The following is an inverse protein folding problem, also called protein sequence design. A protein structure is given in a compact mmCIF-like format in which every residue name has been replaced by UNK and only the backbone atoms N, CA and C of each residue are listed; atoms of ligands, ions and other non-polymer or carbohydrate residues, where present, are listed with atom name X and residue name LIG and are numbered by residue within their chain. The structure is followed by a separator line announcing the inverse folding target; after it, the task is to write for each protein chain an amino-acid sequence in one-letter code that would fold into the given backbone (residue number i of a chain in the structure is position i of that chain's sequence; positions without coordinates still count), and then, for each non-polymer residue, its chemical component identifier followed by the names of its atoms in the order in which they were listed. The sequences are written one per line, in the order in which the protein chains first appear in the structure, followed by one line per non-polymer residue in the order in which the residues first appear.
data_IF_074552837925
#
_entry.id   IF_074552837925
#
_cell.length_a   1.000
_cell.length_b   1.000
_cell.length_c   1.000
_cell.angle_alpha   90.00
_cell.angle_beta   90.00
_cell.angle_gamma   90.00
#
_symmetry.space_group_name_H-M   'P 1'
#
loop_
_entity.id
_entity.type
_entity.pdbx_description
1 polymer ?
#
# COMPACT_ATOMS: atom_id res chain seq x y z
N UNK A 1 1.76 1.78 27.12
CA UNK A 1 0.58 2.72 27.83
C UNK A 1 0.99 3.91 27.91
N UNK A 2 0.04 4.87 27.69
CA UNK A 2 0.87 5.84 27.91
C UNK A 2 0.56 7.04 28.79
N UNK A 3 1.63 7.16 29.77
CA UNK A 3 1.84 7.75 31.18
C UNK A 3 2.18 9.69 30.23
N UNK A 4 1.19 10.39 31.08
CA UNK A 4 1.71 11.97 31.21
C UNK A 4 1.70 12.47 32.72
N UNK A 5 2.98 12.65 32.87
CA UNK A 5 3.55 13.42 33.90
C UNK A 5 3.85 14.76 33.06
N UNK A 6 3.51 16.00 34.18
CA UNK A 6 3.12 17.24 34.11
C UNK A 6 4.55 17.59 34.92
N UNK A 7 5.89 18.09 35.03
CA UNK A 7 6.74 18.59 35.39
C UNK A 7 6.58 19.73 35.33
N UNK A 8 5.84 20.75 36.65
CA UNK A 8 5.96 22.00 36.84
C UNK A 8 7.49 22.61 37.54
N UNK A 9 8.04 23.30 37.07
CA UNK A 9 9.01 24.02 37.35
C UNK A 9 9.74 25.28 36.71
N UNK A 10 9.16 26.15 38.11
CA UNK A 10 8.54 27.57 38.08
C UNK A 10 9.58 28.64 37.05
N UNK A 11 9.66 28.96 35.91
CA UNK A 11 9.73 30.29 35.43
C UNK A 11 10.33 30.04 33.84
N UNK A 12 8.96 30.80 33.41
CA UNK A 12 9.31 31.01 31.74
C UNK A 12 8.39 29.40 31.31
N UNK A 13 7.24 29.59 30.76
CA UNK A 13 6.60 28.65 29.85
C UNK A 13 6.85 28.11 28.55
N UNK A 14 8.41 27.12 29.05
CA UNK A 14 8.41 26.35 27.59
C UNK A 14 7.69 25.10 28.10
N UNK A 15 7.01 24.97 27.05
CA UNK A 15 6.11 23.61 27.29
C UNK A 15 6.75 22.48 26.33
N UNK A 16 7.74 21.87 26.30
CA UNK A 16 8.29 20.91 26.00
C UNK A 16 7.17 19.36 25.75
N UNK A 17 6.47 19.42 25.29
CA UNK A 17 6.02 18.38 24.95
C UNK A 17 6.56 16.91 24.14
N UNK A 18 7.00 15.76 25.27
CA UNK A 18 7.47 14.63 25.38
C UNK A 18 6.41 13.68 24.50
N UNK A 19 7.02 13.11 23.47
CA UNK A 19 6.10 11.97 22.61
C UNK A 19 6.79 10.37 22.85
N UNK A 20 6.44 10.25 23.96
CA UNK A 20 6.85 8.27 24.06
C UNK A 20 6.08 7.61 23.34
N UNK A 21 7.18 7.30 22.10
CA UNK A 21 7.38 5.96 21.53
C UNK A 21 7.76 4.69 22.34
N UNK A 22 7.26 3.79 22.82
CA UNK A 22 7.73 2.99 23.45
C UNK A 22 8.02 1.59 22.11
N UNK A 23 9.44 1.49 22.38
CA UNK A 23 10.18 0.23 21.58
C UNK A 23 10.10 -0.44 22.35
N UNK A 24 9.51 -1.52 22.67
CA UNK A 24 9.88 -2.74 23.27
C UNK A 24 11.14 -3.71 23.04
N UNK A 25 12.32 -3.56 23.42
CA UNK A 25 13.17 -4.76 22.40
C UNK A 25 13.03 -6.02 23.75
N UNK A 26 12.74 -7.32 23.28
CA UNK A 26 12.33 -8.43 24.17
C UNK A 26 13.81 -8.61 24.42
N UNK A 27 14.08 -8.94 26.39
CA UNK A 27 15.37 -9.22 26.88
C UNK A 27 15.51 -10.42 26.27
N UNK A 28 16.28 -10.76 25.62
CA UNK A 28 18.06 -11.88 26.04
C UNK A 28 18.81 -11.46 26.53
N UNK A 29 20.06 -12.01 27.52
CA UNK A 29 20.91 -11.52 27.71
C UNK A 29 22.40 -11.21 26.44
N UNK A 30 23.01 -10.56 26.88
CA UNK A 30 24.78 -10.68 26.13
C UNK A 30 24.54 -8.99 25.28
N UNK A 31 25.80 -8.85 25.53
CA UNK A 31 26.35 -8.04 24.73
C UNK A 31 26.17 -7.90 23.41
N UNK A 32 26.31 -6.95 22.69
CA UNK A 32 26.61 -6.29 21.18
C UNK A 32 25.26 -5.79 20.17
N UNK A 33 25.02 -5.19 20.31
CA UNK A 33 23.51 -3.75 19.90
C UNK A 33 24.33 -3.45 19.00
N UNK A 34 24.87 -4.14 17.46
CA UNK A 34 24.81 -3.38 16.30
C UNK A 34 23.35 -2.40 15.99
N UNK A 35 24.25 -1.11 16.33
CA UNK A 35 23.56 0.18 15.98
C UNK A 35 23.05 0.03 14.17
N UNK A 36 21.98 -0.47 14.71
CA UNK A 36 20.73 0.36 13.07
C UNK A 36 21.26 1.45 12.64
N UNK A 37 21.65 1.52 11.64
CA UNK A 37 22.17 2.98 10.95
C UNK A 37 20.80 3.18 9.99
N UNK A 38 19.94 3.73 10.54
CA UNK A 38 18.84 4.01 9.41
C UNK A 38 18.95 5.58 8.91
N UNK A 39 20.09 5.37 7.93
CA UNK A 39 20.57 6.43 7.18
C UNK A 39 19.81 6.41 5.84
N UNK A 40 18.96 7.21 5.71
CA UNK A 40 18.45 7.51 4.13
C UNK A 40 19.52 8.67 3.94
N UNK A 41 20.56 8.72 3.13
CA UNK A 41 21.05 9.65 2.06
C UNK A 41 21.26 9.09 1.08
N UNK A 42 20.03 10.02 0.47
CA UNK A 42 20.10 9.97 -1.14
C UNK A 42 20.74 11.39 -1.44
N UNK A 43 21.69 11.99 -1.96
CA UNK A 43 22.20 13.07 -2.78
C UNK A 43 21.58 13.01 -4.15
N UNK A 44 21.11 14.37 -4.70
CA UNK A 44 20.74 14.47 -6.15
C UNK A 44 21.36 15.76 -6.46
N UNK A 45 22.28 15.79 -7.34
CA UNK A 45 23.07 17.14 -7.67
C UNK A 45 22.15 17.94 -8.67
N UNK A 46 22.00 19.27 -8.54
CA UNK A 46 21.29 20.15 -8.62
C UNK A 46 20.18 20.95 -8.20
N UNK A 47 20.06 21.65 -7.22
CA UNK A 47 19.73 22.38 -6.17
C UNK A 47 18.25 22.96 -6.50
N UNK A 48 17.27 22.12 -5.46
CA UNK A 48 16.10 22.80 -5.02
C UNK A 48 15.51 22.89 -3.54
N UNK A 49 15.03 23.45 -2.89
CA UNK A 49 15.08 23.35 -1.35
C UNK A 49 13.90 22.71 -1.33
N UNK A 50 14.22 21.26 -0.62
CA UNK A 50 12.88 20.27 -0.31
C UNK A 50 13.52 20.16 1.22
N UNK A 51 12.26 19.64 2.15
CA UNK A 51 11.87 20.16 3.09
C UNK A 51 12.47 18.56 3.81
N UNK A 52 12.94 18.62 4.81
CA UNK A 52 13.69 17.31 5.82
C UNK A 52 13.39 16.82 7.08
N UNK A 53 12.41 16.08 6.86
CA UNK A 53 11.48 15.64 7.98
C UNK A 53 12.07 14.91 8.87
N UNK A 54 13.22 14.03 9.15
CA UNK A 54 13.96 13.72 9.78
C UNK A 54 15.19 14.24 9.87
N UNK A 55 16.40 15.05 11.15
CA UNK A 55 17.70 15.43 10.96
C UNK A 55 18.18 14.16 11.60
N UNK A 56 19.88 14.23 11.85
CA UNK A 56 20.58 13.28 12.95
C UNK A 56 20.47 13.22 14.11
N UNK A 57 20.12 12.10 14.47
CA UNK A 57 20.26 10.94 15.38
C UNK A 57 21.45 11.49 16.32
N UNK A 58 21.51 12.60 17.26
CA UNK A 58 22.05 12.88 18.32
C UNK A 58 22.27 12.13 19.55
N UNK A 59 23.31 11.42 19.50
CA UNK A 59 23.38 10.27 21.23
C UNK A 59 23.08 11.37 21.96
N UNK A 60 22.38 11.65 23.42
CA UNK A 60 22.99 12.45 24.50
C UNK A 60 22.54 11.29 25.74
N UNK A 61 23.56 10.75 26.38
CA UNK A 61 24.03 9.73 27.59
C UNK A 61 22.87 9.07 28.09
N UNK A 62 22.93 7.87 27.86
CA UNK A 62 22.07 6.88 28.75
C UNK A 62 21.85 7.26 30.17
N UNK A 63 21.52 7.45 30.88
CA UNK A 63 21.63 7.18 32.60
C UNK A 63 20.39 6.02 32.71
N UNK A 64 20.56 5.79 34.07
CA UNK A 64 20.45 3.84 34.53
C UNK A 64 18.90 2.91 34.47
N UNK A 65 18.16 4.35 33.65
CA UNK A 65 16.49 3.72 33.64
C UNK A 65 16.39 3.75 31.79
N UNK A 66 16.20 2.65 31.28
CA UNK A 66 16.27 2.64 30.03
C UNK A 66 15.13 3.43 29.42
N UNK A 67 15.17 4.74 29.02
CA UNK A 67 14.54 5.77 28.47
C UNK A 67 15.33 6.38 26.98
N UNK A 68 14.74 5.63 26.38
CA UNK A 68 15.21 6.54 24.85
C UNK A 68 14.22 7.61 24.48
N UNK A 69 15.11 8.57 24.84
CA UNK A 69 14.62 10.20 24.16
C UNK A 69 14.54 10.51 22.61
N UNK A 70 13.58 10.02 22.30
CA UNK A 70 13.17 10.20 20.32
C UNK A 70 12.49 11.50 20.57
N UNK A 71 13.37 12.68 20.34
CA UNK A 71 12.82 14.02 19.78
C UNK A 71 12.71 13.84 18.11
N UNK A 72 11.48 13.65 17.72
CA UNK A 72 10.99 14.31 16.52
C UNK A 72 11.21 15.20 15.97
N UNK A 73 12.19 16.10 14.96
CA UNK A 73 12.57 17.28 14.35
C UNK A 73 11.61 17.33 13.47
N UNK A 74 10.14 18.14 13.76
CA UNK A 74 9.48 18.41 12.61
C UNK A 74 9.98 19.74 12.08
N UNK A 75 10.68 19.71 10.85
CA UNK A 75 11.06 20.85 10.26
C UNK A 75 9.98 21.43 9.53
N UNK A 76 8.85 22.81 10.23
CA UNK A 76 8.64 23.63 9.36
C UNK A 76 7.43 23.33 8.88
N UNK A 77 5.97 23.40 10.63
CA UNK A 77 4.97 24.25 10.22
C UNK A 77 5.16 25.21 11.49
N UNK A 78 5.55 26.36 10.91
CA UNK A 78 5.18 27.59 11.54
C UNK A 78 6.56 28.62 11.64
N UNK A 79 6.65 28.73 12.51
CA UNK A 79 7.71 30.71 12.99
C UNK A 79 9.22 30.03 12.70
N UNK A 80 9.25 29.35 11.85
CA UNK A 80 10.90 28.80 11.69
C UNK A 80 11.95 28.84 12.86
N UNK A 81 11.32 28.04 14.43
CA UNK A 81 11.91 28.38 15.66
C UNK A 81 12.19 27.02 16.00
N UNK A 82 12.45 26.40 15.50
CA UNK A 82 12.63 24.62 15.38
C UNK A 82 12.01 24.15 16.85
N UNK A 83 11.03 24.71 17.72
CA UNK A 83 10.20 24.03 18.23
C UNK A 83 8.59 24.46 17.78
N UNK A 84 7.83 22.87 18.21
CA UNK A 84 6.25 23.17 18.31
C UNK A 84 5.68 23.42 19.30
N UNK A 85 5.02 24.51 19.13
CA UNK A 85 4.05 25.24 20.26
C UNK A 85 2.79 24.54 20.63
N UNK A 86 1.89 24.64 21.50
CA UNK A 86 0.46 23.89 21.52
C UNK A 86 -0.27 23.82 20.43
N UNK A 87 -0.36 25.25 19.69
CA UNK A 87 -1.05 25.49 18.91
C UNK A 87 -0.76 24.48 17.13
N UNK A 88 0.61 24.63 17.20
CA UNK A 88 0.96 23.84 15.82
C UNK A 88 1.13 22.33 16.24
N UNK A 89 1.39 21.69 17.81
CA UNK A 89 0.85 20.36 17.69
C UNK A 89 -0.92 20.18 17.74
N UNK A 90 -1.18 20.68 18.66
CA UNK A 90 -2.70 20.51 17.85
C UNK A 90 -3.53 20.47 16.67
N UNK A 91 -2.74 21.09 15.64
CA UNK A 91 -3.20 21.08 14.39
C UNK A 91 -2.40 20.03 13.96
N UNK A 92 -1.15 19.70 14.10
CA UNK A 92 -0.67 18.79 13.73
C UNK A 92 -1.18 17.07 14.38
N UNK A 93 -1.97 17.31 15.54
CA UNK A 93 -2.56 16.03 15.91
C UNK A 93 -3.71 15.92 15.44
N UNK A 94 -4.32 17.10 15.13
CA UNK A 94 -6.04 17.17 14.52
C UNK A 94 -5.58 16.70 12.64
N UNK A 95 -4.34 17.10 12.23
CA UNK A 95 -4.47 17.14 10.82
C UNK A 95 -3.61 16.11 10.45
N UNK A 96 -2.94 15.24 11.14
CA UNK A 96 -2.31 14.06 10.67
C UNK A 96 -1.70 12.79 11.52
N UNK A 97 -1.33 13.67 12.51
CA UNK A 97 -0.86 12.52 13.85
C UNK A 97 -2.20 11.77 14.16
N UNK A 98 -3.34 12.08 14.29
CA UNK A 98 -4.82 11.29 14.64
C UNK A 98 -4.83 9.75 14.14
N UNK A 99 -4.97 10.61 12.46
CA UNK A 99 -5.35 9.58 11.45
C UNK A 99 -4.54 8.72 11.12
N UNK A 100 -3.58 8.98 11.52
CA UNK A 100 -2.00 7.90 11.85
C UNK A 100 -2.26 7.02 12.32
N UNK A 101 -2.32 7.46 13.84
CA UNK A 101 -2.37 6.34 14.85
C UNK A 101 -3.63 5.84 15.53
N UNK A 102 -4.50 6.36 14.84
CA UNK A 102 -6.16 5.43 14.82
C UNK A 102 -6.29 5.23 13.00
N UNK A 103 -5.98 4.58 12.58
CA UNK A 103 -6.31 3.96 11.30
C UNK A 103 -7.56 3.21 11.32
N UNK A 104 -8.20 3.33 10.16
CA UNK A 104 -9.58 2.52 9.66
C UNK A 104 -8.78 1.53 8.29
N UNK A 105 -9.09 0.37 8.59
CA UNK A 105 -8.27 -0.33 7.94
C UNK A 105 -9.40 -1.32 7.05
N UNK A 106 -8.72 -1.73 5.89
CA UNK A 106 -9.30 -2.46 5.10
C UNK A 106 -8.13 -3.51 4.64
N UNK A 107 -8.18 -5.19 4.75
CA UNK A 107 -7.85 -5.85 4.08
C UNK A 107 -8.20 -6.28 2.30
N UNK A 108 -7.63 -6.09 1.81
CA UNK A 108 -7.86 -6.90 0.13
C UNK A 108 -7.32 -7.52 -0.49
N UNK A 109 -8.10 -8.65 -0.52
CA UNK A 109 -7.61 -10.34 -0.65
C UNK A 109 -7.28 -10.35 -2.01
N UNK A 110 -6.71 -10.15 -2.97
CA UNK A 110 -6.63 -9.84 -4.89
C UNK A 110 -6.15 -11.70 -5.48
N UNK A 111 -7.54 -11.87 -5.75
CA UNK A 111 -7.49 -13.43 -6.43
C UNK A 111 -7.23 -14.74 -6.12
N UNK A 112 -7.77 -14.34 -4.90
CA UNK A 112 -7.07 -16.26 -4.69
C UNK A 112 -8.22 -17.08 -5.27
N UNK A 113 -8.27 -17.19 -6.27
CA UNK A 113 -9.03 -17.81 -6.82
C UNK A 113 -8.49 -19.22 -7.73
N UNK A 114 -9.17 -20.20 -8.07
CA UNK A 114 -8.68 -21.79 -8.34
C UNK A 114 -7.87 -21.77 -9.58
N UNK A 115 -7.88 -21.09 -10.74
CA UNK A 115 -7.26 -21.33 -11.41
C UNK A 115 -5.67 -20.10 -11.61
N UNK A 116 -6.15 -19.92 -10.37
CA UNK A 116 -4.50 -19.23 -10.09
C UNK A 116 -3.46 -20.04 -9.00
N UNK A 117 -2.38 -19.84 -8.60
CA UNK A 117 -1.70 -20.48 -8.32
C UNK A 117 -1.70 -20.03 -6.02
N UNK A 118 -1.41 -20.77 -5.17
CA UNK A 118 -1.89 -20.26 -4.16
C UNK A 118 -1.43 -19.70 -2.85
N UNK A 119 -1.40 -18.47 -2.12
CA UNK A 119 -0.96 -18.01 -1.12
C UNK A 119 -1.72 -17.86 0.06
N UNK A 120 -3.12 -19.14 0.97
CA UNK A 120 -3.53 -18.99 1.60
C UNK A 120 -3.42 -19.16 3.03
N UNK A 121 -2.38 -19.90 3.56
CA UNK A 121 -2.60 -19.85 5.11
C UNK A 121 -1.95 -18.21 5.86
N UNK A 122 -0.99 -17.50 5.16
CA UNK A 122 -0.86 -16.16 5.56
C UNK A 122 -2.03 -15.46 5.86
N UNK A 123 -2.84 -15.52 5.03
CA UNK A 123 -3.87 -14.61 5.06
C UNK A 123 -5.33 -14.93 5.76
N UNK A 124 -5.03 -16.59 5.82
CA UNK A 124 -6.14 -16.89 6.96
C UNK A 124 -5.62 -16.96 8.03
N UNK A 125 -4.65 -16.89 8.65
CA UNK A 125 -4.24 -16.28 9.05
C UNK A 125 -4.34 -14.91 9.70
N UNK A 126 -4.47 -14.07 9.05
CA UNK A 126 -4.56 -12.39 8.76
C UNK A 126 -5.92 -12.53 9.81
N UNK A 127 -6.71 -13.18 9.02
CA UNK A 127 -8.39 -12.99 9.06
C UNK A 127 -8.86 -13.66 10.31
N UNK A 128 -8.14 -14.63 11.17
CA UNK A 128 -8.32 -14.96 12.46
C UNK A 128 -8.00 -13.90 13.69
N UNK A 129 -6.56 -13.49 13.25
CA UNK A 129 -5.74 -12.84 13.98
C UNK A 129 -6.15 -11.12 14.47
N UNK A 130 -6.66 -10.62 13.50
CA UNK A 130 -6.72 -9.30 12.98
C UNK A 130 -8.00 -8.46 12.50
N UNK A 131 -8.30 -7.73 13.57
CA UNK A 131 -9.51 -7.17 13.24
C UNK A 131 -9.83 -6.04 12.44
N UNK A 132 -10.20 -6.25 10.74
CA UNK A 132 -10.29 -5.48 9.80
C UNK A 132 -11.48 -4.50 10.22
N UNK A 133 -11.48 -3.26 9.59
CA UNK A 133 -12.84 -2.42 9.48
C UNK A 133 -13.71 -2.91 8.13
N UNK A 134 -12.83 -3.75 6.91
CA UNK A 134 -13.63 -3.99 5.85
C UNK A 134 -12.30 -4.98 5.43
N UNK A 135 -13.31 -5.93 5.01
CA UNK A 135 -12.57 -7.23 4.48
C UNK A 135 -13.20 -7.41 2.70
N UNK A 136 -12.14 -6.62 2.10
CA UNK A 136 -12.60 -7.28 0.35
C UNK A 136 -11.87 -8.26 -0.50
N UNK A 137 -12.51 -9.16 -1.22
CA UNK A 137 -12.06 -10.34 -2.39
C UNK A 137 -12.15 -9.75 -3.79
N UNK A 138 -11.32 -9.64 -4.13
CA UNK A 138 -11.43 -9.12 -5.38
C UNK A 138 -11.37 -10.86 -6.25
N UNK A 139 -12.58 -10.49 -7.34
CA UNK A 139 -12.44 -11.95 -7.97
C UNK A 139 -12.04 -11.50 -9.73
N UNK A 140 -10.97 -11.71 -10.71
CA UNK A 140 -11.22 -11.75 -11.74
C UNK A 140 -12.04 -12.59 -12.67
N UNK A 141 -12.99 -12.04 -13.59
CA UNK A 141 -14.08 -12.30 -13.74
C UNK A 141 -14.41 -12.41 -15.78
N UNK A 142 -13.46 -12.96 -16.13
CA UNK A 142 -13.36 -12.72 -18.11
C UNK A 142 -14.38 -13.03 -18.61
N UNK A 143 -15.25 -12.55 -19.12
CA UNK A 143 -15.71 -13.12 -20.61
C UNK A 143 -15.36 -13.86 -21.53
N UNK A 144 -16.11 -15.25 -21.91
CA UNK A 144 -15.16 -15.78 -22.55
C UNK A 144 -14.12 -15.27 -24.30
N UNK A 145 -14.60 -14.44 -24.39
CA UNK A 145 -14.15 -13.22 -25.66
C UNK A 145 -13.45 -12.55 -25.36
N UNK A 146 -12.69 -12.42 -24.10
CA UNK A 146 -12.42 -11.51 -23.57
C UNK A 146 -10.60 -11.20 -24.20
N UNK A 147 -10.52 -9.57 -24.05
CA UNK A 147 -9.44 -9.72 -24.87
C UNK A 147 -7.76 -10.08 -24.42
N UNK A 148 -7.60 -10.41 -22.97
CA UNK A 148 -6.11 -10.49 -22.53
C UNK A 148 -6.39 -11.83 -23.05
N UNK A 149 -6.58 -13.00 -23.45
CA UNK A 149 -6.57 -14.21 -23.93
C UNK A 149 -6.16 -14.60 -24.93
N UNK A 150 -4.88 -15.50 -25.04
CA UNK A 150 -4.94 -15.81 -26.00
C UNK A 150 -5.22 -16.40 -27.16
N UNK A 151 -6.14 -17.07 -26.85
CA UNK A 151 -6.76 -17.91 -27.96
C UNK A 151 -7.70 -17.02 -28.87
N UNK A 152 -7.71 -15.90 -27.84
CA UNK A 152 -9.17 -14.64 -28.69
C UNK A 152 -8.11 -13.63 -29.48
N UNK A 153 -6.62 -13.78 -29.36
CA UNK A 153 -5.84 -12.95 -30.49
C UNK A 153 -5.93 -12.83 -31.84
N UNK A 154 -6.41 -13.81 -32.59
CA UNK A 154 -6.74 -13.72 -33.73
C UNK A 154 -8.16 -13.38 -34.16
N UNK A 155 -9.14 -13.30 -33.04
CA UNK A 155 -11.01 -12.66 -33.02
C UNK A 155 -10.20 -11.19 -33.23
N UNK A 156 -9.15 -10.49 -33.26
CA UNK A 156 -9.15 -9.34 -32.76
C UNK A 156 -8.08 -8.56 -33.81
N UNK A 157 -8.14 -6.97 -34.20
CA UNK A 157 -7.40 -6.80 -34.99
C UNK A 157 -6.37 -5.99 -34.36
N UNK A 158 -5.39 -6.68 -35.23
CA UNK A 158 -3.50 -6.29 -34.42
C UNK A 158 -3.37 -4.88 -34.96
N UNK A 159 -3.09 -3.55 -33.92
CA UNK A 159 -2.27 -2.12 -34.58
C UNK A 159 -0.88 -2.60 -35.69
N UNK A 160 -1.26 -1.60 -36.21
CA UNK A 160 0.20 -1.89 -37.13
C UNK A 160 1.67 -1.95 -36.73
N UNK A 161 1.58 -0.83 -35.17
CA UNK A 161 2.27 -0.94 -34.64
C UNK A 161 2.60 -2.14 -33.31
N UNK A 162 2.21 -3.12 -33.36
CA UNK A 162 2.39 -3.94 -32.81
C UNK A 162 3.79 -4.68 -33.30
N UNK A 163 4.68 -4.86 -32.38
CA UNK A 163 5.84 -6.26 -32.78
C UNK A 163 5.43 -7.35 -33.61
N UNK A 164 4.66 -7.84 -32.57
CA UNK A 164 4.01 -9.32 -32.96
C UNK A 164 2.66 -9.10 -33.42
N UNK A 165 2.39 -10.46 -34.62
CA UNK A 165 1.40 -10.51 -35.29
C UNK A 165 0.20 -11.30 -34.74
N UNK A 166 -1.03 -11.28 -34.80
CA UNK A 166 -1.78 -12.45 -34.44
C UNK A 166 -1.44 -13.56 -34.58
N UNK A 167 -0.84 -14.45 -35.23
CA UNK A 167 -0.38 -15.51 -36.09
C UNK A 167 0.68 -16.25 -35.12
N UNK A 168 1.72 -14.89 -34.95
CA UNK A 168 3.24 -15.26 -34.01
C UNK A 168 2.79 -14.97 -32.39
N UNK A 169 1.62 -14.52 -31.92
CA UNK A 169 1.17 -14.48 -30.70
C UNK A 169 1.21 -15.50 -29.77
N UNK A 170 1.88 -15.61 -28.95
CA UNK A 170 2.26 -16.63 -27.23
C UNK A 170 1.93 -16.46 -25.97
N UNK A 171 1.61 -16.90 -25.58
CA UNK A 171 1.24 -16.55 -23.87
C UNK A 171 2.67 -16.25 -22.81
N UNK A 172 1.89 -14.74 -22.78
CA UNK A 172 3.20 -13.91 -22.13
C UNK A 172 3.42 -12.76 -23.21
N UNK A 173 3.54 -12.98 -24.24
CA UNK A 173 3.71 -11.68 -24.90
C UNK A 173 2.66 -10.46 -24.87
N UNK A 174 3.08 -9.52 -25.18
CA UNK A 174 2.54 -7.91 -25.56
C UNK A 174 2.31 -7.63 -26.72
N UNK A 175 1.15 -7.46 -27.19
CA UNK A 175 0.44 -7.38 -28.33
C UNK A 175 -0.03 -5.58 -28.21
N UNK A 176 -0.46 -5.06 -29.47
CA UNK A 176 -1.38 -3.54 -29.50
C UNK A 176 -2.26 -4.01 -30.30
N UNK A 177 -3.34 -4.05 -30.17
CA UNK A 177 -4.81 -3.75 -30.82
C UNK A 177 -4.96 -2.73 -30.97
N UNK A 178 -5.39 -2.66 -32.61
CA UNK A 178 -6.34 -1.39 -32.94
C UNK A 178 -7.03 -0.92 -32.11
N UNK A 179 -8.05 -1.41 -31.48
CA UNK A 179 -9.31 -0.69 -31.03
C UNK A 179 -9.78 -1.86 -30.19
N UNK A 180 -10.11 -1.07 -28.88
CA UNK A 180 -11.15 -1.09 -28.12
C UNK A 180 -12.58 -0.41 -28.55
N UNK A 181 -13.66 -0.20 -28.15
CA UNK A 181 -14.41 0.85 -28.75
C UNK A 181 -14.59 2.36 -29.00
N UNK A 182 -13.58 2.83 -28.69
CA UNK A 182 -13.00 4.65 -28.37
C UNK A 182 -12.12 4.69 -29.50
N UNK A 183 -11.63 3.92 -30.15
CA UNK A 183 -10.55 4.40 -31.08
C UNK A 183 -9.15 4.59 -30.71
N UNK A 184 -8.54 4.24 -29.82
CA UNK A 184 -7.50 4.22 -28.97
C UNK A 184 -6.51 2.79 -29.31
N UNK A 185 -5.39 2.52 -29.53
CA UNK A 185 -4.71 1.51 -29.48
C UNK A 185 -4.29 0.97 -28.09
N UNK A 186 -4.45 0.02 -27.73
CA UNK A 186 -4.39 -0.99 -26.59
C UNK A 186 -3.37 -1.76 -26.55
N UNK A 187 -2.39 -1.39 -25.52
CA UNK A 187 -0.95 -2.60 -25.34
C UNK A 187 -1.96 -3.43 -24.03
N UNK A 188 -1.56 -4.84 -24.59
CA UNK A 188 -2.08 -6.22 -23.65
C UNK A 188 -1.36 -7.50 -23.78
N UNK A 189 -0.78 -7.48 -22.64
CA UNK A 189 -0.43 -9.04 -22.46
C UNK A 189 -1.12 -10.12 -22.50
N UNK A 190 -1.12 -11.04 -23.17
CA UNK A 190 -1.52 -12.33 -22.96
C UNK A 190 -1.87 -13.43 -22.20
N UNK A 191 -2.40 -14.01 -21.88
CA UNK A 191 -3.04 -14.99 -21.26
C UNK A 191 -3.43 -15.69 -21.12
N UNK A 192 -2.76 -17.36 -20.74
CA UNK A 192 -3.82 -18.86 -20.79
C UNK A 192 -5.28 -18.20 -20.66
N UNK A 193 -6.29 -18.72 -20.76
CA UNK A 193 -7.77 -18.98 -20.46
C UNK A 193 -7.62 -19.01 -19.13
N UNK A 194 -8.46 -17.92 -18.21
CA UNK A 194 -8.53 -18.07 -16.69
C UNK A 194 -9.72 -17.46 -16.34
N UNK A 195 -9.73 -17.88 -14.97
CA UNK A 195 -11.40 -16.96 -14.45
C UNK A 195 -12.42 -16.28 -15.10
N UNK A 196 -13.00 -17.52 -16.09
CA UNK A 196 -14.04 -17.10 -16.81
C UNK A 196 -15.41 -17.28 -16.53
N UNK A 197 -15.98 -16.29 -16.21
CA UNK A 197 -17.37 -16.03 -15.81
C UNK A 197 -18.17 -17.40 -15.37
N UNK A 198 -18.39 -17.98 -14.69
CA UNK A 198 -19.40 -18.43 -13.79
C UNK A 198 -18.73 -20.37 -14.07
N UNK A 199 -17.70 -20.07 -14.69
CA UNK A 199 -16.32 -21.63 -14.10
C UNK A 199 -15.89 -21.45 -12.50
N UNK A 200 -15.56 -22.96 -12.60
CA UNK A 200 -15.00 -23.35 -11.08
C UNK A 200 -13.84 -22.77 -11.18
N UNK A 201 -12.57 -22.36 -11.99
CA UNK A 201 -11.40 -21.63 -11.88
C UNK A 201 -11.62 -20.02 -11.51
N UNK A 202 -12.90 -19.89 -12.04
CA UNK A 202 -13.46 -18.10 -11.52
C UNK A 202 -13.55 -18.04 -9.96
N UNK A 203 -13.82 -19.07 -8.97
CA UNK A 203 -14.72 -19.23 -7.66
C UNK A 203 -13.12 -18.87 -6.55
N UNK A 204 -13.45 -18.03 -6.07
CA UNK A 204 -12.43 -18.23 -4.70
C UNK A 204 -12.34 -19.41 -4.39
N UNK A 205 -11.02 -19.87 -3.41
CA UNK A 205 -10.34 -20.86 -3.28
C UNK A 205 -11.07 -21.42 -2.06
N UNK A 206 -11.71 -22.83 -2.09
CA UNK A 206 -12.62 -23.23 -0.91
C UNK A 206 -12.01 -23.59 0.21
N UNK A 207 -10.26 -23.35 0.44
CA UNK A 207 -9.50 -23.25 1.52
C UNK A 207 -8.90 -21.85 2.16
N UNK A 208 -9.83 -21.21 1.59
CA UNK A 208 -9.69 -19.54 1.61
C UNK A 208 -11.12 -19.28 2.82
N UNK A 209 -10.43 -18.85 3.93
CA UNK A 209 -11.67 -18.41 4.65
C UNK A 209 -12.16 -17.06 4.24
N UNK A 210 -13.94 -16.92 3.88
CA UNK A 210 -14.57 -16.02 3.73
C UNK A 210 -15.03 -15.44 4.87
N UNK A 211 -14.79 -13.92 5.41
CA UNK A 211 -15.39 -13.10 6.41
C UNK A 211 -16.77 -12.99 6.01
N UNK A 212 -17.85 -12.74 6.87
CA UNK A 212 -19.36 -12.40 7.16
C UNK A 212 -19.37 -10.87 6.72
N UNK A 213 -19.84 -10.59 5.94
CA UNK A 213 -20.42 -9.22 5.23
C UNK A 213 -18.74 -8.29 5.00
N UNK A 214 -17.91 -9.48 4.20
CA UNK A 214 -17.30 -8.79 3.41
C UNK A 214 -17.54 -8.29 2.13
N UNK A 215 -17.29 -7.76 1.24
CA UNK A 215 -17.01 -6.78 -0.32
C UNK A 215 -16.70 -7.91 -1.38
N UNK A 216 -16.88 -8.11 -1.83
CA UNK A 216 -16.87 -8.93 -3.18
C UNK A 216 -16.75 -8.03 -4.59
N UNK A 217 -15.39 -7.70 -5.22
CA UNK A 217 -15.21 -7.11 -6.12
C UNK A 217 -14.95 -7.71 -7.70
N UNK A 218 -15.58 -7.74 -8.44
CA UNK A 218 -15.22 -8.51 -9.62
C UNK A 218 -14.48 -7.44 -10.97
N UNK A 219 -13.72 -7.64 -11.09
CA UNK A 219 -12.89 -7.22 -11.90
C UNK A 219 -12.59 -7.69 -13.71
N UNK A 220 -12.05 -7.18 -14.71
CA UNK A 220 -12.37 -8.06 -15.96
C UNK A 220 -13.06 -8.24 -16.53
N UNK A 221 -14.51 -7.65 -15.93
CA UNK A 221 -15.81 -7.99 -16.66
C UNK A 221 -15.93 -7.47 -18.30
N UNK A 222 -14.81 -6.43 -18.87
CA UNK A 222 -15.29 -6.30 -20.22
C UNK A 222 -14.73 -6.58 -21.14
N UNK A 223 -15.20 -7.30 -21.93
CA UNK A 223 -14.26 -8.45 -22.79
C UNK A 223 -13.41 -7.13 -23.70
N UNK A 224 -13.53 -6.20 -23.73
CA UNK A 224 -12.62 -5.64 -24.63
C UNK A 224 -11.54 -4.83 -23.83
N UNK A 225 -11.56 -4.51 -22.75
CA UNK A 225 -10.78 -4.02 -21.58
C UNK A 225 -10.39 -4.86 -20.64
N UNK A 226 -8.61 -5.32 -19.92
CA UNK A 226 -8.72 -5.75 -18.77
C UNK A 226 -8.57 -5.13 -17.93
N UNK A 227 -8.50 -5.64 -16.75
CA UNK A 227 -7.95 -5.07 -15.15
C UNK A 227 -7.68 -5.44 -14.53
N UNK A 228 -6.15 -5.55 -14.17
CA UNK A 228 -5.38 -6.23 -13.21
C UNK A 228 -5.54 -5.00 -11.97
N UNK A 229 -5.89 -3.96 -11.88
CA UNK A 229 -5.99 -3.54 -10.31
C UNK A 229 -7.45 -4.05 -10.15
N UNK A 230 -8.02 -4.15 -8.81
CA UNK A 230 -9.04 -3.79 -8.15
C UNK A 230 -9.80 -2.20 -8.07
N UNK A 231 -9.08 -1.31 -8.57
CA UNK A 231 -9.42 -0.36 -8.39
C UNK A 231 -10.39 0.41 -9.56
N UNK A 232 -9.47 0.23 -10.75
CA UNK A 232 -9.46 0.59 -12.10
C UNK A 232 -9.45 -0.30 -13.28
N UNK A 233 -10.12 -0.57 -14.32
CA UNK A 233 -9.18 -0.94 -15.44
C UNK A 233 -8.14 -0.29 -15.52
N UNK A 234 -7.25 -1.06 -16.48
CA UNK A 234 -5.86 -0.80 -17.22
C UNK A 234 -5.62 0.88 -18.22
N UNK A 235 -7.03 0.84 -18.64
CA UNK A 235 -7.04 2.23 -19.44
C UNK A 235 -7.61 3.53 -18.20
N UNK A 236 -7.70 2.93 -17.03
CA UNK A 236 -8.62 4.02 -16.09
C UNK A 236 -9.86 4.46 -16.75
N UNK A 237 -10.80 3.82 -17.82
CA UNK A 237 -11.62 4.25 -18.19
C UNK A 237 -13.42 3.94 -17.15
N UNK A 238 -12.64 3.14 -16.78
CA UNK A 238 -14.12 2.69 -15.33
C UNK A 238 -12.98 1.96 -14.35
N UNK A 239 -14.41 2.74 -13.09
CA UNK A 239 -14.05 2.27 -11.96
C UNK A 239 -14.58 1.32 -11.50
N UNK A 240 -14.13 0.46 -10.87
CA UNK A 240 -14.90 -0.92 -9.86
C UNK A 240 -15.16 -0.19 -8.71
N UNK A 241 -16.49 -0.57 -7.87
CA UNK A 241 -17.02 -0.86 -6.68
C UNK A 241 -16.10 -0.37 -5.15
N UNK A 242 -14.82 -0.72 -5.99
CA UNK A 242 -13.99 -0.67 -4.59
C UNK A 242 -13.49 0.92 -3.99
N UNK A 243 -13.65 1.48 -4.77
CA UNK A 243 -13.03 3.15 -4.41
C UNK A 243 -14.40 3.94 -3.36
N UNK A 244 -15.19 3.79 -4.12
CA UNK A 244 -16.68 3.81 -3.19
C UNK A 244 -17.20 3.64 -2.12
N UNK A 245 -16.76 2.18 -1.81
CA UNK A 245 -16.47 1.20 -0.68
C UNK A 245 -15.64 1.51 0.49
N UNK A 246 -14.61 1.91 -0.16
CA UNK A 246 -13.26 2.24 1.06
C UNK A 246 -14.11 3.82 1.80
N UNK A 247 -14.43 4.37 0.34
CA UNK A 247 -14.53 5.94 1.11
C UNK A 247 -15.85 5.90 1.86
N UNK A 248 -17.25 5.30 1.75
CA UNK A 248 -18.06 5.14 2.63
C UNK A 248 -18.03 4.81 4.26
N UNK A 249 -16.80 3.85 3.83
CA UNK A 249 -16.39 3.34 5.37
C UNK A 249 -14.79 4.09 6.16
N UNK A 250 -14.62 5.22 5.67
CA UNK A 250 -13.85 5.91 5.52
C UNK A 250 -12.34 5.38 6.08
N UNK A 251 -12.11 4.37 5.22
CA UNK A 251 -11.04 3.81 4.86
C UNK A 251 -9.78 4.69 5.01
N UNK A 252 -8.91 4.26 5.38
CA UNK A 252 -7.67 5.21 5.79
C UNK A 252 -6.23 4.53 4.78
N UNK A 253 -6.26 3.32 5.30
CA UNK A 253 -5.45 2.56 5.27
C UNK A 253 -5.64 1.04 4.84
N UNK A 254 -4.86 0.89 3.48
CA UNK A 254 -5.42 -0.92 2.68
C UNK A 254 -4.29 -1.49 3.06
N UNK A 255 -4.41 -2.93 3.46
CA UNK A 255 -3.78 -4.13 3.20
C UNK A 255 -3.70 -5.25 2.01
N UNK A 256 -2.64 -5.11 1.47
CA UNK A 256 -2.98 -5.81 0.26
C UNK A 256 -2.35 -6.54 0.01
N UNK A 257 -2.54 -8.17 -0.41
CA UNK A 257 -2.10 -9.44 -0.01
C UNK A 257 -2.81 -10.36 -1.49
N UNK A 258 -2.14 -11.66 -1.63
CA UNK A 258 -2.73 -12.35 -2.75
C UNK A 258 -2.03 -12.60 -4.06
N UNK A 259 -2.47 -12.37 -5.23
CA UNK A 259 -2.09 -13.42 -6.24
C UNK A 259 -2.39 -11.95 -7.86
N UNK A 260 -1.80 -12.21 -8.49
CA UNK A 260 -0.38 -12.32 -8.74
C UNK A 260 0.28 -11.16 -7.91
N UNK A 261 1.42 -11.02 -7.42
CA UNK A 261 2.55 -10.19 -6.61
C UNK A 261 2.33 -9.28 -7.93
N UNK A 262 3.11 -9.27 -9.36
CA UNK A 262 4.04 -8.77 -9.70
C UNK A 262 2.82 -8.22 -10.99
N UNK A 263 1.45 -8.66 -10.52
CA UNK A 263 0.34 -8.23 -11.66
C UNK A 263 -0.51 -7.47 -10.78
N UNK A 264 -1.68 -8.11 -10.83
CA UNK A 264 -3.26 -7.48 -9.71
C UNK A 264 -2.78 -7.06 -8.65
N UNK A 265 -1.87 -7.71 -7.79
CA UNK A 265 -1.60 -6.91 -6.65
C UNK A 265 -0.33 -5.75 -6.99
N UNK A 266 0.74 -5.86 -7.78
CA UNK A 266 1.12 -4.63 -8.06
C UNK A 266 0.42 -3.43 -8.53
N UNK A 267 -0.79 -3.36 -9.38
CA UNK A 267 -1.45 -2.40 -10.55
C UNK A 267 -2.64 -2.25 -8.43
N UNK A 268 -3.03 -3.12 -7.74
CA UNK A 268 -3.92 -2.34 -6.89
C UNK A 268 -2.89 -1.77 -5.95
N UNK A 269 -1.93 -2.30 -5.47
CA UNK A 269 -1.07 -1.42 -4.85
C UNK A 269 -0.78 0.27 -5.21
N UNK A 270 -0.33 0.43 -6.76
CA UNK A 270 -0.33 1.19 -7.05
C UNK A 270 -1.48 2.18 -7.49
N UNK A 271 -2.73 1.61 -7.46
CA UNK A 271 -3.60 2.60 -7.78
C UNK A 271 -4.51 2.87 -6.32
N UNK A 272 -3.71 2.18 -5.27
CA UNK A 272 -4.33 2.37 -3.46
C UNK A 272 -3.32 3.97 -3.39
N UNK A 273 -1.75 3.43 -3.84
CA UNK A 273 -1.33 5.00 -3.01
C UNK A 273 -1.75 6.28 -3.99
N UNK A 274 -2.16 5.93 -4.99
CA UNK A 274 -2.58 7.09 -6.28
C UNK A 274 -3.93 8.05 -5.56
N UNK A 275 -4.89 7.23 -5.03
CA UNK A 275 -6.22 7.12 -4.80
C UNK A 275 -6.00 7.84 -3.36
N UNK A 276 -4.65 7.81 -2.84
CA UNK A 276 -4.42 8.42 -1.52
C UNK A 276 -4.41 7.89 0.00
N UNK A 277 -4.66 6.38 -0.27
CA UNK A 277 -4.90 5.83 0.61
C UNK A 277 -3.11 5.22 1.41
N UNK A 278 -3.21 4.76 2.85
CA UNK A 278 -1.81 4.23 2.95
C UNK A 278 -1.92 3.29 2.01
N UNK A 279 -1.27 2.51 1.08
CA UNK A 279 -0.59 0.85 0.85
C UNK A 279 0.12 0.49 1.59
N UNK A 280 -0.16 -0.62 1.73
CA UNK A 280 0.87 -1.60 2.65
C UNK A 280 0.70 -2.76 2.51
N UNK A 281 1.63 -3.56 1.58
CA UNK A 281 1.87 -4.67 0.21
C UNK A 281 2.19 -5.65 1.53
N UNK A 282 1.48 -6.64 1.78
CA UNK A 282 1.80 -7.80 2.69
C UNK A 282 2.26 -8.99 2.32
N UNK A 283 3.93 -9.10 2.17
CA UNK A 283 5.15 -9.63 1.43
C UNK A 283 4.70 -11.32 1.23
N UNK A 284 4.77 -11.38 2.46
CA UNK A 284 4.65 -13.30 2.65
C UNK A 284 2.97 -13.48 2.75
N UNK A 285 2.43 -12.64 2.41
CA UNK A 285 0.64 -13.04 1.87
C UNK A 285 0.59 -12.87 0.25
N UNK A 286 1.90 -12.99 -0.48
CA UNK A 286 1.49 -13.00 -1.80
C UNK A 286 2.35 -13.85 -2.76
N UNK A 287 2.11 -14.10 -3.96
CA UNK A 287 2.95 -14.90 -4.96
C UNK A 287 2.64 -14.21 -6.09
N UNK A 288 3.99 -13.98 -6.59
CA UNK A 288 4.13 -13.94 -8.14
C UNK A 288 4.42 -14.86 -9.11
N UNK A 289 4.78 -14.32 -10.15
CA UNK A 289 4.89 -15.05 -11.50
C UNK A 289 6.31 -15.08 -11.64
N UNK A 290 6.85 -13.80 -11.73
CA UNK A 290 8.06 -13.46 -11.91
C UNK A 290 8.94 -12.62 -10.48
N UNK A 291 10.30 -13.42 -10.45
CA UNK A 291 11.16 -13.00 -9.08
C UNK A 291 11.40 -11.83 -9.47
N UNK A 292 11.95 -11.45 -10.98
CA UNK A 292 12.37 -10.28 -11.01
C UNK A 292 10.92 -8.57 -10.91
N UNK A 293 10.07 -9.34 -11.46
CA UNK A 293 8.95 -8.23 -11.24
C UNK A 293 8.59 -8.19 -9.93
N UNK A 294 8.96 -9.13 -9.36
CA UNK A 294 8.26 -9.00 -7.58
C UNK A 294 9.04 -8.34 -7.01
N UNK A 295 10.46 -8.19 -7.31
CA UNK A 295 11.31 -7.09 -6.77
C UNK A 295 11.19 -5.58 -7.23
N UNK A 296 10.58 -5.54 -8.92
CA UNK A 296 10.56 -4.41 -9.51
C UNK A 296 8.79 -3.56 -8.35
N UNK A 297 8.32 -4.32 -8.30
CA UNK A 297 7.17 -4.17 -7.45
C UNK A 297 7.51 -3.71 -5.73
N UNK A 298 8.27 -4.34 -5.22
CA UNK A 298 8.86 -3.87 -3.99
C UNK A 298 9.28 -2.39 -3.76
N UNK A 299 9.99 -2.07 -4.97
CA UNK A 299 11.02 -1.21 -5.28
C UNK A 299 9.50 0.11 -5.50
N UNK A 300 9.53 0.08 -6.52
CA UNK A 300 8.35 0.74 -6.82
C UNK A 300 6.96 1.22 -5.91
N UNK A 301 6.53 0.24 -4.75
CA UNK A 301 5.66 0.58 -3.76
C UNK A 301 6.94 1.33 -2.94
N UNK A 302 7.70 1.43 -2.52
CA UNK A 302 8.65 1.68 -1.42
C UNK A 302 8.84 3.20 -1.84
N UNK A 303 9.12 3.20 -3.51
CA UNK A 303 9.79 5.03 -3.53
C UNK A 303 8.29 5.37 -3.89
N UNK A 304 6.91 5.16 -3.78
CA UNK A 304 5.73 5.46 -3.96
C UNK A 304 4.93 5.46 -2.56
N UNK A 305 6.03 5.74 -1.44
CA UNK A 305 5.68 6.06 -0.06
C UNK A 305 4.67 4.82 0.52
N UNK A 306 4.42 3.82 -0.48
CA UNK A 306 3.77 2.38 -0.02
C UNK A 306 4.67 1.97 0.95
N UNK A 307 3.96 1.05 1.70
CA UNK A 307 5.06 -0.27 2.31
C UNK A 307 5.29 -1.56 2.36
N UNK A 308 6.24 -2.43 2.32
CA UNK A 308 6.45 -3.31 1.82
C UNK A 308 6.80 -4.17 3.38
N UNK A 309 5.49 -5.16 4.37
CA UNK A 309 5.56 -5.89 4.94
C UNK A 309 5.40 -6.89 5.43
N UNK A 310 5.88 -7.54 6.84
CA UNK A 310 5.41 -9.40 6.83
C UNK A 310 4.24 -9.18 7.15
N UNK A 311 3.74 -10.42 7.46
CA UNK A 311 1.69 -10.48 8.07
C UNK A 311 1.90 -10.83 9.13
N UNK A 312 3.02 -10.53 10.12
CA UNK A 312 3.36 -10.68 11.61
C UNK A 312 3.29 -9.46 11.87
N UNK A 313 3.84 -8.33 11.30
CA UNK A 313 3.82 -6.47 11.35
C UNK A 313 2.37 -6.31 11.42
N UNK A 314 1.60 -6.96 10.87
CA UNK A 314 0.17 -6.41 10.40
C UNK A 314 -0.81 -5.54 11.58
N UNK A 315 -0.75 -6.83 12.81
CA UNK A 315 -1.47 -6.94 13.92
C UNK A 315 -1.47 -5.34 14.66
N UNK A 316 0.17 -4.88 15.02
CA UNK A 316 0.49 -4.11 15.35
C UNK A 316 -0.14 -2.46 14.53
N UNK A 317 0.41 -2.70 13.45
CA UNK A 317 -0.19 -1.74 12.67
C UNK A 317 -1.20 -1.48 12.28
N UNK A 318 -2.38 -2.09 12.48
CA UNK A 318 -3.92 -1.83 12.55
C UNK A 318 -4.56 -1.49 13.98
N UNK A 319 -3.96 -1.98 14.93
CA UNK A 319 -4.26 -1.33 16.14
C UNK A 319 -3.26 0.09 16.56
N UNK A 320 -2.85 0.62 15.96
CA UNK A 320 -1.92 1.54 15.79
C UNK A 320 -0.97 1.98 16.91
N UNK A 321 -0.39 0.54 17.22
CA UNK A 321 0.64 0.34 18.22
C UNK A 321 1.98 0.44 17.92
N UNK A 322 1.66 0.01 16.71
CA UNK A 322 3.65 0.25 15.83
C UNK A 322 3.57 0.85 14.13
N UNK A 323 3.48 1.79 14.21
CA UNK A 323 3.55 2.60 13.05
C UNK A 323 4.53 3.96 12.49
N UNK A 324 4.68 3.14 11.79
CA UNK A 324 6.55 3.52 10.94
C UNK A 324 6.55 4.97 10.75
N UNK A 325 6.95 6.10 10.91
CA UNK A 325 7.02 7.50 10.33
C UNK A 325 6.89 7.34 8.91
N UNK A 326 7.52 7.10 8.13
CA UNK A 326 6.83 7.06 6.78
C UNK A 326 5.46 6.81 6.24
N UNK A 327 4.39 6.61 7.10
CA UNK A 327 2.80 6.37 7.17
C UNK A 327 2.62 7.91 7.16
N UNK A 328 3.33 8.66 8.26
CA UNK A 328 2.97 10.12 8.48
C UNK A 328 3.34 11.39 7.74
N UNK A 329 4.98 10.43 6.96
CA UNK A 329 5.49 11.24 6.11
C UNK A 329 4.67 11.59 4.74
N UNK A 330 4.10 10.59 4.16
CA UNK A 330 3.11 10.92 3.09
C UNK A 330 1.77 11.79 3.25
N UNK A 331 1.09 12.01 4.01
CA UNK A 331 0.09 12.51 4.56
C UNK A 331 0.50 13.92 4.99
N UNK A 332 1.72 14.06 5.65
CA UNK A 332 2.07 15.61 5.81
C UNK A 332 2.70 15.79 4.36
N UNK A 333 3.09 15.54 3.97
CA UNK A 333 3.37 15.79 2.21
C UNK A 333 2.24 16.39 1.39
N UNK A 334 1.03 15.31 1.51
CA UNK A 334 -0.24 16.20 0.63
C UNK A 334 -0.70 17.12 1.43
N UNK A 335 -0.67 17.25 2.49
CA UNK A 335 -1.31 18.15 3.30
C UNK A 335 -1.07 19.79 3.53
N UNK A 336 0.45 19.48 3.04
CA UNK A 336 1.95 20.68 2.25
C UNK A 336 1.43 21.06 0.90
N UNK A 337 1.12 20.23 0.28
CA UNK A 337 0.69 20.26 -1.41
C UNK A 337 -0.73 21.36 -1.55
N UNK A 338 -1.82 20.50 -0.68
CA UNK A 338 -2.99 21.05 -0.79
C UNK A 338 -2.67 22.55 0.06
N UNK A 339 -2.33 22.64 1.10
CA UNK A 339 -1.86 24.25 1.61
C UNK A 339 -1.07 25.33 0.75
N UNK A 340 0.07 24.61 -0.28
CA UNK A 340 0.50 25.24 -1.06
C UNK A 340 -1.04 26.13 -2.31
N UNK A 341 -1.94 25.50 -2.38
CA UNK A 341 -2.40 25.48 -3.32
C UNK A 341 -3.99 26.70 -3.32
N UNK A 342 -3.73 26.92 -1.45
CA UNK A 342 -4.96 28.29 -0.98
C UNK A 342 -3.71 29.47 -1.04
#
# INVERSE_FOLDING_TARGET
MTYFEEEKEKKRTKTTIHLWFGVTFPSLYGLWVNAAKASIVTCLPGGENIARIFGDFGRESASAFGCVRLGVRVLGFGRNDHVIDKEEFRFCWQKWIKAVVRPVSALIVVDVQNDFIRVIPPINRLLNEVKFDMVVYSLDWHPEDHVSFIDNVKDRPIHHTSEISSEDAQVNDTVIFDVNNDGIPMEQRLWPRHCVQKSWGAQLHDDLKIVEDSVLVYKGTDPDTDSYSVFWDNNKKSQTSLNEELQKRNITDVYICGIAYDVCVSATTAHAIEEGYRALLIDDGCRGVCDADIQATKERTTSSNGLVIHSSQVKSLVSGRDRPPVLAYKLALEISKKMKKK
#
